data_IF_497460531998
#
_entry.id   IF_497460531998
#
_cell.length_a   1.000
_cell.length_b   1.000
_cell.length_c   1.000
_cell.angle_alpha   90.00
_cell.angle_beta   90.00
_cell.angle_gamma   90.00
#
_symmetry.space_group_name_H-M   'P 1'
#
loop_
_entity.id
_entity.type
_entity.pdbx_description
1 polymer ?
#
# COMPACT_ATOMS: atom_id res chain seq x y z
N UNK A 1 -40.65 30.82 7.08
CA UNK A 1 -39.55 29.43 7.55
C UNK A 1 -38.29 30.47 7.21
N UNK A 2 -37.66 30.93 7.88
CA UNK A 2 -36.34 31.39 7.84
C UNK A 2 -34.92 30.13 7.81
N UNK A 3 -34.49 29.70 6.76
CA UNK A 3 -33.36 28.59 6.71
C UNK A 3 -32.16 29.43 7.37
N UNK A 4 -31.66 28.94 8.63
CA UNK A 4 -30.35 29.49 9.18
C UNK A 4 -29.21 29.32 7.97
N UNK A 5 -28.77 30.45 7.79
CA UNK A 5 -27.27 30.41 6.82
C UNK A 5 -26.47 29.49 7.47
N UNK A 6 -26.15 29.12 8.57
CA UNK A 6 -25.36 28.33 9.08
C UNK A 6 -25.38 26.84 8.61
N UNK A 7 -26.72 26.41 8.74
CA UNK A 7 -27.39 25.35 8.08
C UNK A 7 -27.37 25.16 6.90
N UNK A 8 -27.41 26.44 5.72
CA UNK A 8 -26.88 26.21 4.82
C UNK A 8 -25.79 26.06 4.24
N UNK A 9 -24.60 26.38 4.82
CA UNK A 9 -23.35 26.92 5.12
C UNK A 9 -22.73 25.31 4.89
N UNK A 10 -23.24 24.08 5.74
CA UNK A 10 -23.30 23.42 6.61
C UNK A 10 -23.19 22.14 5.41
N UNK A 11 -24.52 22.19 5.03
CA UNK A 11 -24.72 21.26 3.77
C UNK A 11 -23.99 21.54 2.37
N UNK A 12 -23.62 22.64 2.01
CA UNK A 12 -22.46 23.13 1.09
C UNK A 12 -21.52 22.68 1.02
N UNK A 13 -20.92 22.65 2.85
CA UNK A 13 -19.45 22.01 2.45
C UNK A 13 -19.58 20.50 3.05
N UNK A 14 -20.35 19.58 3.07
CA UNK A 14 -20.79 18.46 3.22
C UNK A 14 -21.36 17.81 1.55
N UNK A 15 -21.58 18.79 0.79
CA UNK A 15 -21.90 18.34 -0.79
C UNK A 15 -20.24 18.77 -1.26
N UNK A 16 -19.82 19.40 -0.87
CA UNK A 16 -18.28 19.40 -1.78
C UNK A 16 -17.88 18.63 -1.92
N UNK A 17 -17.39 18.09 -0.13
CA UNK A 17 -16.47 17.06 0.20
C UNK A 17 -16.47 15.75 -0.45
N UNK A 18 -17.77 15.37 -0.89
CA UNK A 18 -18.26 13.96 -1.98
C UNK A 18 -17.62 14.30 -3.24
N UNK A 19 -17.00 15.38 -3.47
CA UNK A 19 -16.42 15.69 -4.67
C UNK A 19 -14.32 15.82 -4.51
N UNK A 20 -14.29 15.77 -3.47
CA UNK A 20 -13.26 15.64 -3.96
C UNK A 20 -12.60 14.25 -3.20
N UNK A 21 -11.66 13.77 -4.55
CA UNK A 21 -11.18 13.03 -4.76
C UNK A 21 -9.54 13.07 -4.19
N UNK A 22 -8.89 12.32 -2.95
CA UNK A 22 -7.52 12.14 -3.08
C UNK A 22 -7.01 11.10 -3.87
N UNK A 23 -6.69 11.50 -4.33
CA UNK A 23 -5.68 10.71 -5.54
C UNK A 23 -4.09 10.56 -4.86
N UNK A 24 -3.74 8.89 -4.57
CA UNK A 24 -2.95 8.63 -4.54
C UNK A 24 -1.48 9.00 -6.13
N UNK A 25 -0.53 9.60 -5.45
CA UNK A 25 0.48 9.53 -7.16
C UNK A 25 1.02 8.36 -7.40
N UNK A 26 0.80 7.38 -6.07
CA UNK A 26 1.36 5.91 -6.89
C UNK A 26 0.13 5.00 -7.56
N UNK A 27 1.17 4.67 -8.21
CA UNK A 27 0.12 3.32 -9.78
C UNK A 27 -0.47 1.89 -8.14
N UNK A 28 -1.01 1.47 -7.64
CA UNK A 28 -1.69 0.49 -7.17
C UNK A 28 -0.76 0.32 -5.57
N UNK A 29 -0.52 2.16 -5.17
CA UNK A 29 -0.52 1.89 -3.65
C UNK A 29 -0.92 1.51 -2.61
N UNK A 30 -2.20 0.51 -2.44
CA UNK A 30 -2.82 -0.32 -1.86
C UNK A 30 -2.69 -1.77 -2.38
N UNK A 31 -1.43 -2.17 -3.24
CA UNK A 31 -1.05 -3.43 -3.37
C UNK A 31 -2.90 -4.48 -3.91
N UNK A 32 -3.95 -3.97 -4.15
CA UNK A 32 -4.79 -4.59 -4.65
C UNK A 32 -4.85 -5.15 -6.01
N UNK A 33 -4.27 -4.31 -7.08
CA UNK A 33 -3.88 -4.40 -8.40
C UNK A 33 -2.57 -5.82 -8.55
N UNK A 34 -3.54 -7.24 -9.39
CA UNK A 34 -2.47 -8.20 -9.08
C UNK A 34 -2.88 -8.65 -10.93
N UNK A 35 -1.56 -9.54 -11.16
CA UNK A 35 -2.12 -9.98 -12.24
C UNK A 35 -2.78 -11.25 -12.37
N UNK A 36 -2.40 -12.23 -11.03
CA UNK A 36 -2.63 -13.26 -10.87
C UNK A 36 -2.45 -13.54 -9.30
N UNK A 37 -3.44 -14.97 -8.48
CA UNK A 37 -3.17 -14.64 -7.22
C UNK A 37 -1.87 -15.57 -6.86
N UNK A 38 -0.99 -15.07 -6.32
CA UNK A 38 0.51 -15.53 -6.00
C UNK A 38 0.66 -16.99 -5.29
N UNK A 39 1.19 -17.74 -5.98
CA UNK A 39 1.47 -19.09 -5.24
C UNK A 39 2.69 -19.37 -4.19
N UNK A 40 3.35 -17.99 -3.88
CA UNK A 40 4.02 -17.37 -2.81
C UNK A 40 4.20 -16.31 -2.45
N UNK A 41 4.66 -16.09 -0.65
CA UNK A 41 5.13 -14.16 -0.80
C UNK A 41 6.21 -14.00 -1.60
N UNK A 42 7.21 -14.72 -1.93
CA UNK A 42 8.22 -14.00 -2.75
C UNK A 42 7.74 -13.75 -4.28
N UNK A 43 6.29 -13.47 -4.41
CA UNK A 43 6.03 -13.41 -6.17
C UNK A 43 5.26 -11.60 -6.25
N UNK A 44 6.87 -10.88 -5.98
CA UNK A 44 6.03 -9.55 -5.75
C UNK A 44 5.95 -9.51 -7.60
N UNK A 45 6.54 -9.69 -8.57
CA UNK A 45 6.04 -9.89 -9.54
C UNK A 45 4.45 -10.05 -10.11
N UNK A 46 3.67 -10.51 -9.28
CA UNK A 46 2.10 -10.82 -8.99
C UNK A 46 1.35 -9.52 -8.95
N UNK A 47 2.40 -8.83 -8.21
CA UNK A 47 1.76 -7.34 -7.79
C UNK A 47 1.87 -6.51 -9.07
N UNK A 48 0.76 -5.63 -9.68
CA UNK A 48 1.06 -4.43 -10.75
C UNK A 48 1.61 -3.49 -10.02
N UNK A 49 1.82 -2.74 -11.01
CA UNK A 49 3.28 -1.68 -11.03
C UNK A 49 4.18 -1.37 -9.71
N UNK A 50 4.34 -2.92 -9.07
CA UNK A 50 5.16 -3.08 -7.95
C UNK A 50 6.24 -3.82 -8.68
N UNK A 51 8.02 -3.70 -8.18
CA UNK A 51 8.69 -4.24 -8.83
C UNK A 51 10.08 -4.60 -7.64
N UNK A 52 10.56 -5.83 -7.31
CA UNK A 52 12.10 -5.40 -6.84
C UNK A 52 13.25 -4.86 -7.80
N UNK A 53 13.70 -3.88 -7.30
CA UNK A 53 14.88 -3.31 -7.78
C UNK A 53 16.20 -3.93 -7.88
N UNK A 54 16.24 -4.95 -6.79
CA UNK A 54 17.34 -5.26 -6.49
C UNK A 54 17.70 -6.49 -6.57
N UNK A 55 18.79 -7.64 -6.63
CA UNK A 55 18.59 -9.31 -6.67
C UNK A 55 18.26 -9.58 -4.77
N UNK A 56 17.26 -9.38 -5.10
CA UNK A 56 16.44 -9.62 -3.40
C UNK A 56 15.11 -10.82 -3.55
N UNK A 57 14.19 -10.86 -2.24
CA UNK A 57 13.57 -11.64 -2.36
C UNK A 57 12.16 -10.77 -1.59
N UNK A 58 11.71 -9.10 -2.23
CA UNK A 58 10.37 -8.64 -1.58
C UNK A 58 9.24 -9.35 -1.79
N UNK A 59 8.51 -9.54 -1.28
CA UNK A 59 7.42 -10.09 -0.82
C UNK A 59 5.82 -9.36 -1.10
N UNK A 60 5.16 -10.17 -1.93
CA UNK A 60 3.66 -9.52 -2.06
C UNK A 60 2.52 -10.92 -0.86
N UNK A 61 2.33 -10.04 -0.05
CA UNK A 61 0.91 -11.25 0.63
C UNK A 61 -0.34 -10.67 0.24
N UNK A 62 -1.46 -12.15 0.00
CA UNK A 62 -2.53 -11.71 -0.87
C UNK A 62 -3.66 -13.03 0.03
N UNK A 63 -4.60 -12.67 0.06
CA UNK A 63 -5.72 -13.09 0.82
C UNK A 63 -5.98 -15.01 0.49
N UNK A 64 -5.48 -14.73 -1.17
CA UNK A 64 -5.88 -16.12 -1.61
C UNK A 64 -4.56 -16.78 -1.63
N UNK A 65 -3.81 -16.90 -0.35
CA UNK A 65 -3.02 -17.68 0.29
C UNK A 65 -3.42 -17.36 1.83
N UNK A 66 -4.25 -18.19 2.22
CA UNK A 66 -4.97 -18.34 3.68
C UNK A 66 -3.77 -18.74 4.34
N UNK A 67 -2.65 -18.90 4.20
CA UNK A 67 -1.63 -19.65 5.67
C UNK A 67 -0.72 -18.48 5.57
N UNK A 68 -0.83 -17.26 4.68
CA UNK A 68 0.56 -16.18 4.84
C UNK A 68 -0.61 -15.11 5.29
N UNK A 69 -1.84 -14.55 5.46
CA UNK A 69 -2.58 -13.12 5.58
C UNK A 69 -3.47 -13.93 7.01
N UNK A 70 -3.51 -13.29 8.03
CA UNK A 70 -2.64 -12.28 8.17
C UNK A 70 -1.32 -12.80 9.16
N UNK A 71 -0.93 -14.00 9.42
CA UNK A 71 0.11 -14.73 9.84
C UNK A 71 1.35 -15.29 8.50
N UNK A 72 2.35 -14.07 9.37
CA UNK A 72 3.36 -15.29 8.47
C UNK A 72 4.30 -15.40 9.39
N UNK A 73 5.45 -16.43 8.97
CA UNK A 73 7.13 -16.30 9.93
C UNK A 73 6.87 -15.27 10.77
N UNK A 74 7.61 -14.28 10.20
CA UNK A 74 8.08 -12.97 10.82
C UNK A 74 7.29 -11.93 11.49
N UNK A 75 5.98 -12.43 11.38
CA UNK A 75 5.04 -11.64 11.96
C UNK A 75 3.45 -12.05 11.83
N UNK A 76 3.13 -10.73 12.38
CA UNK A 76 1.11 -10.72 12.33
C UNK A 76 0.47 -9.43 12.05
N UNK A 77 0.34 -9.46 10.70
CA UNK A 77 -0.59 -7.95 9.94
C UNK A 77 -1.72 -8.37 9.18
N UNK A 78 -2.51 -7.45 9.63
CA UNK A 78 -3.78 -7.42 8.11
C UNK A 78 -3.56 -6.75 7.24
N UNK A 79 -4.11 -6.60 5.75
CA UNK A 79 -4.10 -5.82 5.04
C UNK A 79 -4.39 -4.41 5.60
N UNK A 80 -3.92 -3.11 4.80
CA UNK A 80 -4.30 -2.15 5.33
C UNK A 80 -5.84 -1.60 4.68
N UNK A 81 -6.05 -2.31 3.47
CA UNK A 81 -6.77 -2.24 2.92
C UNK A 81 -6.94 -3.78 2.19
N UNK A 82 -8.54 -4.23 1.74
CA UNK A 82 -9.09 -5.10 0.78
C UNK A 82 -8.18 -6.25 1.32
N UNK A 83 -7.18 -7.02 0.63
CA UNK A 83 -6.54 -8.50 0.76
C UNK A 83 -5.39 -8.57 0.29
N UNK A 84 -4.27 -7.44 -0.04
CA UNK A 84 -3.11 -7.66 -0.13
C UNK A 84 -2.14 -6.13 0.30
N UNK A 85 -1.23 -6.78 0.62
CA UNK A 85 0.16 -5.92 1.20
C UNK A 85 1.71 -6.63 1.12
N UNK A 86 2.54 -5.58 0.87
CA UNK A 86 3.78 -6.12 0.46
C UNK A 86 4.68 -6.11 1.25
N UNK A 87 5.98 -6.86 1.84
CA UNK A 87 6.83 -7.38 3.10
C UNK A 87 7.99 -6.54 2.40
N UNK A 88 9.00 -6.19 3.33
CA UNK A 88 10.62 -6.26 2.89
C UNK A 88 10.75 -6.30 4.48
N UNK A 89 12.28 -6.97 4.38
CA UNK A 89 13.40 -7.05 5.21
C UNK A 89 14.12 -5.98 5.29
N UNK A 90 14.34 -4.93 6.47
CA UNK A 90 14.76 -3.39 6.17
C UNK A 90 16.10 -3.45 6.94
N UNK A 91 16.90 -4.48 7.25
CA UNK A 91 17.47 -3.81 8.34
C UNK A 91 18.65 -5.57 8.86
N UNK A 92 19.50 -4.80 9.67
CA UNK A 92 20.63 -5.85 10.03
C UNK A 92 20.48 -6.98 10.95
N UNK A 93 19.17 -6.86 11.48
CA UNK A 93 18.61 -7.80 12.48
C UNK A 93 17.37 -7.75 12.76
N UNK A 94 16.93 -9.17 12.53
CA UNK A 94 15.04 -9.92 12.96
C UNK A 94 15.94 -10.83 14.37
N UNK A 95 15.69 -10.49 15.60
CA UNK A 95 15.77 -11.05 16.37
C UNK A 95 17.29 -10.85 16.94
N UNK A 96 18.26 -9.89 16.81
CA UNK A 96 19.52 -10.45 17.32
C UNK A 96 20.44 -11.07 16.04
N UNK A 97 19.99 -11.72 14.91
CA UNK A 97 20.50 -12.24 14.23
C UNK A 97 20.78 -11.28 13.02
N UNK A 98 22.20 -11.35 12.79
CA UNK A 98 22.64 -10.27 11.85
C UNK A 98 22.29 -11.10 10.36
N UNK A 99 21.37 -10.01 9.55
CA UNK A 99 20.82 -10.60 8.08
C UNK A 99 21.44 -9.36 7.29
N UNK A 100 22.13 -9.27 6.91
CA UNK A 100 22.67 -8.75 5.86
C UNK A 100 22.21 -8.21 4.37
N UNK A 101 20.71 -8.82 4.73
CA UNK A 101 19.89 -8.69 3.49
C UNK A 101 18.55 -7.52 3.70
N UNK A 102 18.67 -6.67 2.31
CA UNK A 102 17.78 -5.48 2.85
C UNK A 102 16.59 -5.79 1.49
N UNK A 103 15.88 -5.39 1.17
CA UNK A 103 14.31 -5.99 0.38
C UNK A 103 14.56 -4.62 0.03
N UNK A 104 14.09 -4.32 -1.15
CA UNK A 104 13.49 -2.81 -1.59
C UNK A 104 12.40 -3.14 -2.44
N UNK A 105 11.35 -2.11 -2.54
CA UNK A 105 10.36 -2.35 -3.55
C UNK A 105 10.66 -0.77 -4.17
N UNK A 106 9.90 -0.87 -5.74
CA UNK A 106 10.06 0.18 -6.44
C UNK A 106 8.69 0.81 -7.25
N UNK A 107 8.11 1.44 -7.18
CA UNK A 107 6.48 1.66 -8.07
C UNK A 107 6.95 3.00 -8.34
N UNK A 108 6.33 3.09 -9.23
CA UNK A 108 6.28 3.95 -10.03
C UNK A 108 5.23 4.92 -10.35
N UNK A 109 5.29 6.60 -10.13
CA UNK A 109 4.56 7.40 -9.88
C UNK A 109 3.46 7.51 -11.47
N UNK A 110 2.27 8.21 -11.02
CA UNK A 110 1.52 9.03 -11.91
C UNK A 110 2.16 10.04 -13.20
N UNK A 111 2.67 10.73 -12.76
CA UNK A 111 3.48 12.23 -13.10
C UNK A 111 4.44 12.20 -12.27
N UNK A 112 5.65 12.82 -12.58
CA UNK A 112 6.62 13.77 -11.73
C UNK A 112 6.09 14.50 -10.62
N UNK A 113 6.55 14.52 -9.67
CA UNK A 113 6.45 14.69 -7.59
C UNK A 113 7.14 16.51 -7.86
N UNK A 114 5.80 16.99 -8.25
CA UNK A 114 6.53 18.56 -8.03
C UNK A 114 6.59 18.89 -6.31
N UNK A 115 7.15 19.77 -6.54
CA UNK A 115 7.77 20.49 -5.12
C UNK A 115 6.66 20.41 -4.09
N UNK A 116 6.90 19.89 -2.76
CA UNK A 116 6.14 19.57 -2.01
C UNK A 116 4.94 18.65 -1.94
N UNK A 117 4.65 18.20 -2.93
CA UNK A 117 3.89 17.16 -2.80
C UNK A 117 4.40 15.75 -1.96
N UNK A 118 3.41 15.42 -1.37
CA UNK A 118 3.47 14.49 -0.30
C UNK A 118 3.04 12.85 -0.92
N UNK A 119 3.35 11.71 -0.94
CA UNK A 119 2.69 10.87 -1.59
C UNK A 119 2.93 9.74 -0.30
N UNK A 120 2.24 9.06 -0.09
CA UNK A 120 1.86 8.62 1.06
C UNK A 120 1.49 6.63 0.46
N UNK A 121 2.59 5.67 1.44
CA UNK A 121 2.75 4.64 0.95
C UNK A 121 2.02 3.67 2.25
N UNK A 122 1.40 2.53 2.29
CA UNK A 122 0.13 2.31 3.14
C UNK A 122 0.96 0.94 2.74
N UNK A 123 1.68 0.20 3.55
CA UNK A 123 2.38 -0.79 4.21
C UNK A 123 1.46 -1.59 5.57
#
# INVERSE_FOLDING_TARGET
MQINKYILLLFVTVWLSVFCKSQNLLLNGDFEQYWECPNSPLEISSCKYTFNPALSTSDYYHACMEEYVPRFFLGYQYPQSGNAYVGIVGGPAVEGREFPWQEYVQMKLKRVLQEDEKVFFFM
#
